data_IF_339627056936
#
_entry.id   IF_339627056936
#
_cell.length_a   1.000
_cell.length_b   1.000
_cell.length_c   1.000
_cell.angle_alpha   90.00
_cell.angle_beta   90.00
_cell.angle_gamma   90.00
#
_symmetry.space_group_name_H-M   'P 1'
#
loop_
_entity.id
_entity.type
_entity.pdbx_description
1 polymer ?
#
# COMPACT_ATOMS: atom_id res chain seq x y z
N UNK A 1 4.89 8.53 -4.35
CA UNK A 1 4.39 7.77 -3.02
C UNK A 1 4.89 6.25 -3.52
N UNK A 2 5.05 5.37 -2.66
CA UNK A 2 5.21 4.29 -3.06
C UNK A 2 4.52 3.35 -4.09
N UNK A 3 2.99 3.60 -3.64
CA UNK A 3 2.14 3.07 -4.14
C UNK A 3 2.04 3.64 -6.01
N UNK A 4 2.40 5.28 -5.77
CA UNK A 4 2.06 5.08 -7.12
C UNK A 4 3.00 5.11 -8.01
N UNK A 5 4.19 4.65 -7.22
CA UNK A 5 6.04 3.36 -7.98
C UNK A 5 5.60 2.36 -8.36
N UNK A 6 4.71 1.88 -7.80
CA UNK A 6 4.40 0.58 -8.30
C UNK A 6 3.27 0.27 -9.10
N UNK A 7 2.61 1.23 -9.88
CA UNK A 7 0.97 1.70 -10.63
C UNK A 7 2.22 2.04 -11.78
N UNK A 8 3.25 3.18 -11.46
CA UNK A 8 4.05 3.13 -12.80
C UNK A 8 5.14 1.78 -13.38
N UNK A 9 5.70 1.22 -12.33
CA UNK A 9 6.45 0.34 -12.11
C UNK A 9 5.15 -0.86 -13.10
N UNK A 10 4.28 -1.14 -12.95
CA UNK A 10 3.23 -1.78 -13.59
C UNK A 10 3.21 -1.57 -15.14
N UNK A 11 2.92 -0.33 -15.64
CA UNK A 11 2.90 0.05 -16.84
C UNK A 11 4.10 0.31 -17.37
N UNK A 12 4.98 0.10 -17.06
CA UNK A 12 6.58 -0.10 -17.48
C UNK A 12 6.53 -1.52 -17.85
N UNK A 13 5.93 -2.45 -17.34
CA UNK A 13 6.55 -4.05 -16.99
C UNK A 13 7.55 -4.27 -16.53
N UNK A 14 7.87 -3.23 -15.53
CA UNK A 14 9.04 -3.65 -14.78
C UNK A 14 8.89 -4.51 -13.50
N UNK A 15 8.66 -5.65 -13.53
CA UNK A 15 8.42 -6.72 -12.67
C UNK A 15 9.15 -6.95 -11.29
N UNK A 16 10.88 -6.81 -12.15
CA UNK A 16 11.87 -7.01 -11.26
C UNK A 16 11.93 -6.02 -10.00
N UNK A 17 11.93 -4.49 -10.43
CA UNK A 17 11.94 -3.60 -9.33
C UNK A 17 11.03 -3.38 -8.76
N UNK A 18 9.50 -3.83 -9.18
CA UNK A 18 8.27 -4.04 -8.69
C UNK A 18 8.00 -4.90 -7.28
N UNK A 19 8.75 -6.17 -7.58
CA UNK A 19 8.68 -6.98 -6.63
C UNK A 19 9.86 -6.48 -5.79
N UNK A 20 11.09 -6.10 -6.11
CA UNK A 20 11.79 -4.84 -4.91
C UNK A 20 11.31 -4.12 -4.21
N UNK A 21 10.12 -2.76 -4.47
CA UNK A 21 9.37 -2.13 -3.90
C UNK A 21 8.61 -2.86 -3.17
N UNK A 22 8.01 -4.11 -3.44
CA UNK A 22 6.40 -4.90 -2.43
C UNK A 22 7.34 -5.31 -1.52
N UNK A 23 8.77 -6.10 -2.00
CA UNK A 23 9.41 -6.58 -0.45
C UNK A 23 9.77 -5.61 0.84
N UNK A 24 10.02 -4.46 0.03
CA UNK A 24 10.38 -2.95 0.87
C UNK A 24 9.17 -2.95 1.71
N UNK A 25 8.28 -2.67 1.07
CA UNK A 25 6.67 -2.45 1.69
C UNK A 25 6.43 -3.31 2.84
N UNK A 26 6.54 -4.68 3.14
CA UNK A 26 6.24 -6.06 3.83
C UNK A 26 6.10 -5.23 5.20
N UNK A 27 7.36 -4.77 5.38
CA UNK A 27 7.86 -4.36 7.31
C UNK A 27 6.81 -3.15 7.36
N UNK A 28 6.67 -2.77 6.19
CA UNK A 28 6.03 -0.78 7.15
C UNK A 28 4.31 -1.16 6.63
N UNK A 29 4.00 -2.31 6.50
CA UNK A 29 2.60 -2.43 6.49
C UNK A 29 2.45 -3.44 7.85
N UNK A 30 3.46 -4.24 7.93
CA UNK A 30 3.78 -5.00 9.05
C UNK A 30 3.60 -4.33 10.15
N UNK A 31 4.19 -2.92 10.85
CA UNK A 31 5.23 -1.81 11.39
C UNK A 31 3.21 -1.46 11.91
N UNK A 32 2.61 -1.25 10.73
CA UNK A 32 1.16 -0.31 10.84
C UNK A 32 0.62 -0.77 11.37
N UNK A 33 0.27 -2.44 11.27
CA UNK A 33 -0.51 -3.47 11.47
C UNK A 33 -1.58 -3.74 11.08
N UNK A 34 -1.59 -3.02 9.86
CA UNK A 34 -3.37 -2.85 9.03
C UNK A 34 -3.22 -4.80 8.14
N UNK A 35 -3.62 -5.43 9.14
CA UNK A 35 -4.58 -7.03 8.84
C UNK A 35 -4.87 -7.35 7.55
N UNK A 36 -5.53 -6.54 6.88
CA UNK A 36 -6.28 -6.55 5.99
C UNK A 36 -5.03 -6.36 4.43
N UNK A 37 -4.30 -6.18 4.56
CA UNK A 37 -3.16 -5.77 3.81
C UNK A 37 -1.85 -7.12 4.05
N UNK A 38 -1.94 -7.51 5.37
CA UNK A 38 -1.01 -8.86 5.18
C UNK A 38 -0.81 -10.00 4.58
N UNK A 39 -2.20 -10.45 3.41
CA UNK A 39 -2.12 -10.78 2.23
C UNK A 39 -2.09 -10.31 0.88
N UNK A 40 -1.94 -9.03 0.74
CA UNK A 40 -1.85 -8.21 -0.49
C UNK A 40 -0.60 -8.29 -1.00
N UNK A 41 0.58 -7.81 0.22
CA UNK A 41 1.57 -7.85 -0.33
C UNK A 41 2.29 -9.01 -1.06
N UNK A 42 2.24 -10.09 -0.31
CA UNK A 42 2.84 -11.28 -0.85
C UNK A 42 2.36 -11.77 -2.12
N UNK A 43 0.96 -11.09 -2.24
CA UNK A 43 0.22 -11.48 -3.57
C UNK A 43 0.64 -10.84 -4.52
N UNK A 44 0.44 -9.39 -4.31
CA UNK A 44 1.59 -8.36 -5.28
C UNK A 44 3.06 -8.92 -5.47
N UNK A 45 3.88 -9.31 -4.89
CA UNK A 45 5.13 -10.28 -5.08
C UNK A 45 5.26 -11.05 -5.99
N UNK A 46 3.72 -11.97 -5.82
CA UNK A 46 3.86 -13.49 -6.79
C UNK A 46 3.36 -12.83 -8.31
N UNK A 47 2.58 -12.40 -8.23
CA UNK A 47 2.01 -11.91 -9.38
C UNK A 47 2.77 -11.23 -9.89
N UNK A 48 3.75 -9.85 -9.61
CA UNK A 48 5.30 -9.37 -10.14
C UNK A 48 5.57 -10.14 -10.54
N UNK A 49 6.31 -11.46 -10.14
CA UNK A 49 7.21 -12.65 -10.24
C UNK A 49 6.10 -13.12 -11.39
N UNK A 50 5.11 -13.37 -11.46
CA UNK A 50 4.10 -14.30 -12.91
C UNK A 50 4.21 -13.30 -13.72
N UNK A 51 4.53 -11.96 -13.82
CA UNK A 51 3.99 -11.23 -14.85
C UNK A 51 2.96 -10.67 -14.96
N UNK A 52 1.94 -10.06 -13.98
CA UNK A 52 0.48 -10.29 -13.90
C UNK A 52 -0.30 -10.87 -15.04
N UNK A 53 -0.35 -12.21 -15.29
CA UNK A 53 -0.90 -13.36 -15.49
C UNK A 53 -2.24 -13.39 -16.11
N UNK A 54 -3.44 -12.49 -14.73
CA UNK A 54 -4.41 -12.18 -14.69
C UNK A 54 -5.32 -11.12 -15.11
N UNK A 55 -3.96 -9.79 -15.30
CA UNK A 55 -4.20 -8.42 -14.74
C UNK A 55 -4.99 -7.91 -13.74
N UNK A 56 -4.24 -8.29 -12.45
CA UNK A 56 -5.27 -8.32 -11.60
C UNK A 56 -3.98 -7.05 -10.10
N UNK A 57 -3.00 -6.88 -10.86
CA UNK A 57 -2.10 -5.96 -9.84
C UNK A 57 -2.42 -4.84 -9.85
N UNK A 58 -3.52 -3.94 -10.81
CA UNK A 58 -4.12 -2.96 -10.26
C UNK A 58 -4.68 -2.86 -9.36
N UNK A 59 -5.97 -4.03 -9.34
CA UNK A 59 -6.50 -4.19 -8.00
C UNK A 59 -6.02 -4.44 -7.04
N UNK A 60 -4.84 -4.86 -6.62
CA UNK A 60 -4.40 -4.93 -5.58
C UNK A 60 -3.93 -3.74 -5.42
N UNK A 61 -2.85 -2.81 -6.01
CA UNK A 61 -2.69 -1.41 -5.58
C UNK A 61 -3.87 -0.48 -5.50
N UNK A 62 -5.11 -0.40 -5.97
CA UNK A 62 -5.95 -0.31 -4.94
C UNK A 62 -6.67 0.05 -3.91
N UNK A 63 -6.20 -1.98 -3.59
CA UNK A 63 -6.51 -2.35 -2.43
C UNK A 63 -5.73 -1.47 -1.72
N UNK A 64 -3.92 -1.59 -1.79
CA UNK A 64 -2.99 -0.85 -1.00
C UNK A 64 -3.52 0.46 -0.40
N UNK A 65 -3.62 1.21 -1.18
CA UNK A 65 -4.25 2.61 -1.49
C UNK A 65 -5.38 2.98 -0.81
N UNK A 66 -6.56 2.25 -0.99
CA UNK A 66 -7.77 2.59 0.05
C UNK A 66 -7.40 2.51 1.94
N UNK A 67 -7.00 0.66 2.29
CA UNK A 67 -6.89 0.60 3.42
C UNK A 67 -5.62 1.57 4.20
N UNK A 68 -4.41 2.20 3.49
CA UNK A 68 -3.29 3.31 3.37
C UNK A 68 -4.01 4.73 3.91
N UNK A 69 -5.10 4.69 3.11
CA UNK A 69 -6.00 5.98 3.55
C UNK A 69 -6.57 5.56 4.60
N UNK A 70 -7.49 4.85 5.12
CA UNK A 70 -8.20 4.48 6.42
C UNK A 70 -7.21 4.93 7.17
N UNK A 71 -6.37 4.02 7.60
CA UNK A 71 -5.33 4.32 8.60
C UNK A 71 -4.77 5.54 8.46
N UNK A 72 -4.40 6.48 7.17
CA UNK A 72 -4.04 7.23 7.72
C UNK A 72 -5.10 8.46 8.17
N UNK A 73 -5.98 8.79 7.80
CA UNK A 73 -7.53 9.16 8.11
C UNK A 73 -7.80 8.63 9.53
N UNK A 74 -7.82 7.31 10.15
CA UNK A 74 -7.80 7.14 11.28
C UNK A 74 -6.41 7.89 12.02
N UNK A 75 -6.00 7.64 12.15
CA UNK A 75 -4.29 8.21 12.47
C UNK A 75 -4.65 9.59 12.67
N UNK A 76 -5.47 10.46 11.53
CA UNK A 76 -5.71 12.03 11.44
C UNK A 76 -6.65 12.51 12.55
N UNK A 77 -7.76 11.63 12.32
CA UNK A 77 -8.61 11.70 13.38
C UNK A 77 -8.39 11.71 14.98
N UNK A 78 -7.85 10.61 15.36
CA UNK A 78 -7.07 10.92 16.69
C UNK A 78 -6.23 11.35 17.41
N UNK A 79 -5.01 12.10 16.22
CA UNK A 79 -4.03 13.12 16.61
C UNK A 79 -4.78 14.58 16.16
N UNK A 80 -5.49 14.90 15.43
CA UNK A 80 -6.05 16.00 14.69
C UNK A 80 -7.38 16.72 15.74
N UNK A 81 -7.78 15.71 16.47
CA UNK A 81 -8.57 16.06 17.83
C UNK A 81 -8.19 17.18 18.84
N UNK A 82 -6.98 16.71 18.87
CA UNK A 82 -5.67 17.24 20.02
C UNK A 82 -5.64 18.73 19.77
N UNK A 83 -6.18 19.74 18.53
CA UNK A 83 -5.31 21.16 18.31
C UNK A 83 -6.84 21.88 18.26
N UNK A 84 -8.08 21.56 18.26
CA UNK A 84 -9.27 22.35 18.51
C UNK A 84 -9.69 22.69 20.02
N UNK A 85 -8.90 22.62 20.84
CA UNK A 85 -9.78 22.67 22.47
C UNK A 85 -9.03 23.92 23.41
N UNK A 86 -8.72 24.97 22.89
CA UNK A 86 -7.68 25.82 23.84
C UNK A 86 -8.30 27.23 22.84
N UNK A 87 -9.13 27.43 23.30
CA UNK A 87 -9.61 28.96 22.35
C UNK A 87 -11.06 29.64 22.63
N UNK A 88 -11.88 29.30 23.67
CA UNK A 88 -12.90 30.04 24.65
C UNK A 88 -12.44 29.94 25.92
#
# INVERSE_FOLDING_TARGET
PILEKLSTLHDEKNWDEMKKVAHKFKPTLSYVGIKELEGVVPQLEKYALDQDPNGNIPELIETLNYFCSEALDEIRRHFGETTENEGQ
#
